data_IF_411774086360
#
_entry.id   IF_411774086360
#
_cell.length_a   1.000
_cell.length_b   1.000
_cell.length_c   1.000
_cell.angle_alpha   90.00
_cell.angle_beta   90.00
_cell.angle_gamma   90.00
#
_symmetry.space_group_name_H-M   'P 1'
#
loop_
_entity.id
_entity.type
_entity.pdbx_description
1 polymer ?
#
# COMPACT_ATOMS: atom_id res chain seq x y z
N UNK A 1 -38.64 30.14 12.28
CA UNK A 1 -37.56 31.10 12.78
C UNK A 1 -36.70 29.44 13.03
N UNK A 2 -36.02 29.19 12.18
CA UNK A 2 -35.18 28.16 12.86
C UNK A 2 -33.76 28.54 12.84
N UNK A 3 -33.24 28.18 14.58
CA UNK A 3 -32.39 28.65 15.36
C UNK A 3 -30.66 27.90 14.45
N UNK A 4 -29.97 28.52 13.58
CA UNK A 4 -29.29 28.32 13.25
C UNK A 4 -27.75 29.14 14.12
N UNK A 5 -26.92 28.42 14.42
CA UNK A 5 -25.97 28.45 15.41
C UNK A 5 -24.81 28.60 14.06
N UNK A 6 -24.04 29.13 14.78
CA UNK A 6 -22.98 30.18 13.84
C UNK A 6 -21.42 29.29 14.59
N UNK A 7 -21.04 28.40 13.60
CA UNK A 7 -19.59 28.01 13.66
C UNK A 7 -18.17 28.40 13.10
N UNK A 8 -17.50 28.25 14.26
CA UNK A 8 -15.75 28.72 13.38
C UNK A 8 -14.95 27.31 13.70
N UNK A 9 -14.56 26.57 12.30
CA UNK A 9 -13.67 25.67 12.22
C UNK A 9 -12.71 25.68 13.03
N UNK A 10 -12.36 24.90 13.81
CA UNK A 10 -11.04 25.12 14.61
C UNK A 10 -9.93 24.54 13.61
N UNK A 11 -10.13 23.86 12.84
CA UNK A 11 -9.19 23.34 11.75
C UNK A 11 -8.36 24.48 10.85
N UNK A 12 -9.80 24.89 10.12
CA UNK A 12 -9.42 25.69 8.66
C UNK A 12 -10.26 27.48 9.17
N UNK A 13 -10.31 27.79 10.20
CA UNK A 13 -11.10 28.99 10.89
C UNK A 13 -12.03 29.27 9.66
N UNK A 14 -12.87 28.77 8.95
CA UNK A 14 -13.94 28.85 7.78
C UNK A 14 -15.29 28.79 9.13
N UNK A 15 -15.87 30.35 8.49
CA UNK A 15 -17.18 30.19 9.18
C UNK A 15 -18.28 29.70 8.70
N UNK A 16 -19.39 29.08 9.52
CA UNK A 16 -20.52 28.16 9.00
C UNK A 16 -21.60 28.53 9.78
N UNK A 17 -22.97 28.20 8.89
CA UNK A 17 -24.13 27.92 9.44
C UNK A 17 -24.72 26.73 9.43
N UNK A 18 -24.80 26.02 10.80
CA UNK A 18 -25.77 24.90 10.49
C UNK A 18 -26.66 24.44 11.24
N UNK A 19 -27.71 23.86 10.76
CA UNK A 19 -29.03 23.30 11.72
C UNK A 19 -28.14 22.22 12.80
N UNK A 20 -28.80 21.98 14.36
CA UNK A 20 -28.20 20.82 15.26
C UNK A 20 -28.86 19.77 15.07
N UNK A 21 -27.96 18.51 13.88
CA UNK A 21 -28.04 17.72 14.14
C UNK A 21 -28.34 16.80 15.47
N UNK A 22 -29.13 15.91 15.57
CA UNK A 22 -29.27 15.35 17.18
C UNK A 22 -27.73 14.17 17.07
N UNK A 23 -26.79 14.69 16.65
CA UNK A 23 -25.72 13.23 16.79
C UNK A 23 -24.27 14.02 17.70
N UNK A 24 -24.98 15.42 17.44
CA UNK A 24 -23.50 15.84 17.80
C UNK A 24 -22.20 16.51 17.23
N UNK A 25 -22.01 15.66 16.44
CA UNK A 25 -21.09 15.57 15.13
C UNK A 25 -21.20 16.55 14.26
N UNK A 26 -20.45 17.40 14.16
CA UNK A 26 -20.36 18.36 12.72
C UNK A 26 -18.96 18.46 12.01
N UNK A 27 -19.34 18.17 10.51
CA UNK A 27 -18.31 18.02 9.52
C UNK A 27 -17.86 19.67 9.05
N UNK A 28 -17.25 20.42 9.06
CA UNK A 28 -16.59 22.00 8.29
C UNK A 28 -16.95 21.22 7.01
N UNK A 29 -17.76 22.32 6.22
CA UNK A 29 -17.74 22.39 4.57
C UNK A 29 -16.09 22.35 4.20
N UNK A 30 -15.23 23.20 4.43
CA UNK A 30 -14.11 23.37 3.78
C UNK A 30 -12.79 22.69 4.33
N UNK A 31 -13.45 22.13 5.11
CA UNK A 31 -11.52 21.48 5.44
C UNK A 31 -12.51 20.03 5.55
N UNK A 32 -13.00 19.16 5.61
CA UNK A 32 -14.09 17.98 6.23
C UNK A 32 -13.42 17.67 7.61
N UNK A 33 -12.99 18.48 8.55
CA UNK A 33 -12.66 18.14 9.91
C UNK A 33 -14.08 17.74 10.66
N UNK A 34 -14.01 16.73 11.57
CA UNK A 34 -15.38 17.04 12.53
C UNK A 34 -14.68 17.84 13.40
N UNK A 35 -16.00 18.34 13.96
CA UNK A 35 -15.92 19.33 15.38
C UNK A 35 -16.85 18.80 16.23
N UNK A 36 -16.73 17.93 17.14
CA UNK A 36 -17.44 17.69 18.12
C UNK A 36 -17.40 18.63 19.03
N UNK A 37 -18.25 18.76 19.97
CA UNK A 37 -19.15 20.17 20.47
C UNK A 37 -18.54 20.47 22.12
N UNK A 38 -16.80 19.76 22.44
CA UNK A 38 -16.03 20.31 23.31
C UNK A 38 -14.72 20.11 22.43
N UNK A 39 -14.52 21.36 22.69
CA UNK A 39 -12.72 21.36 21.83
C UNK A 39 -11.79 20.61 22.33
N UNK A 40 -11.07 20.14 21.96
CA UNK A 40 -9.50 20.25 21.89
C UNK A 40 -8.91 19.81 20.57
N UNK A 41 -7.99 20.26 20.66
CA UNK A 41 -7.29 20.21 18.85
C UNK A 41 -5.98 19.10 18.89
N UNK A 42 -6.27 18.33 17.99
CA UNK A 42 -5.41 17.60 17.52
C UNK A 42 -4.51 17.64 16.29
N UNK A 43 -3.31 18.15 16.81
CA UNK A 43 -1.96 18.39 15.22
C UNK A 43 -2.28 18.88 13.95
N UNK A 44 -1.54 19.52 13.07
CA UNK A 44 -1.46 19.51 11.43
C UNK A 44 -0.83 18.28 11.31
N UNK A 45 -1.17 17.40 10.16
CA UNK A 45 -1.14 16.27 9.81
C UNK A 45 -0.21 17.25 8.64
N UNK A 46 1.15 16.36 8.94
CA UNK A 46 2.36 16.35 8.13
C UNK A 46 1.77 15.79 6.77
N UNK A 47 1.68 16.52 5.77
CA UNK A 47 1.32 15.74 4.32
C UNK A 47 2.02 14.50 4.02
N UNK A 48 1.43 13.51 3.88
CA UNK A 48 2.20 12.28 3.99
C UNK A 48 2.76 11.55 2.98
N UNK A 49 4.27 11.25 2.11
CA UNK A 49 4.58 11.55 0.98
C UNK A 49 3.71 9.79 0.21
N UNK A 50 3.05 10.15 -1.18
CA UNK A 50 2.99 9.41 -1.62
C UNK A 50 3.91 8.49 -2.91
N UNK A 51 3.92 7.26 -3.06
CA UNK A 51 4.50 6.81 -4.12
C UNK A 51 3.82 5.26 -5.25
N UNK A 52 4.41 5.23 -5.97
CA UNK A 52 3.88 4.10 -7.30
C UNK A 52 4.72 2.65 -6.67
N UNK A 53 4.59 1.55 -6.07
CA UNK A 53 5.47 0.09 -6.71
C UNK A 53 5.05 -0.48 -7.71
N UNK A 54 5.55 -0.94 -9.01
CA UNK A 54 5.57 -1.15 -10.04
C UNK A 54 6.63 -1.77 -10.45
N UNK A 55 6.73 -3.21 -10.99
CA UNK A 55 7.31 -4.01 -11.93
C UNK A 55 9.00 -3.77 -11.25
N UNK A 56 8.94 -3.76 -9.96
CA UNK A 56 10.47 -3.44 -9.19
C UNK A 56 10.86 -2.19 -9.45
N UNK A 57 9.90 -1.51 -9.92
CA UNK A 57 10.60 -0.11 -9.45
C UNK A 57 9.34 1.01 -8.73
N UNK A 58 10.09 1.63 -7.37
CA UNK A 58 9.48 2.87 -6.65
C UNK A 58 8.88 3.72 -7.73
N UNK A 59 8.12 4.96 -7.70
CA UNK A 59 8.27 5.79 -8.02
C UNK A 59 7.68 6.65 -7.19
N UNK A 60 8.29 7.62 -7.33
CA UNK A 60 7.71 8.83 -6.17
C UNK A 60 6.07 9.57 -7.37
N UNK A 61 5.09 9.41 -6.02
CA UNK A 61 4.20 10.21 -6.62
C UNK A 61 2.66 8.85 -6.95
N UNK A 62 1.75 9.28 -6.80
CA UNK A 62 0.72 8.48 -7.76
C UNK A 62 -0.37 9.02 -9.06
N UNK A 63 -0.24 8.46 -9.80
CA UNK A 63 -0.88 8.89 -10.91
C UNK A 63 -2.78 9.08 -10.98
N UNK A 64 -2.92 10.32 -11.31
CA UNK A 64 -4.23 10.41 -11.19
C UNK A 64 -5.43 10.44 -12.65
N UNK A 65 -6.09 10.18 -12.75
CA UNK A 65 -7.36 10.48 -13.98
C UNK A 65 -8.71 11.37 -13.76
N UNK A 66 -9.02 12.62 -14.24
CA UNK A 66 -10.07 13.25 -13.90
C UNK A 66 -10.59 13.38 -12.25
N UNK A 67 -9.16 13.62 -11.33
CA UNK A 67 -9.21 14.05 -10.18
C UNK A 67 -9.31 13.21 -9.01
N UNK A 68 -9.21 11.44 -9.81
CA UNK A 68 -9.41 10.55 -8.97
C UNK A 68 -8.08 9.22 -9.20
N UNK A 69 -7.79 8.65 -7.99
CA UNK A 69 -6.64 7.75 -7.96
C UNK A 69 -7.26 6.69 -8.55
N UNK A 70 -6.68 5.67 -9.70
CA UNK A 70 -7.50 4.47 -10.11
C UNK A 70 -6.91 3.36 -9.87
N UNK A 71 -7.26 2.32 -9.31
CA UNK A 71 -7.47 1.13 -9.32
C UNK A 71 -7.95 0.26 -10.00
N UNK A 72 -6.97 -0.63 -10.46
CA UNK A 72 -7.74 -1.91 -11.57
C UNK A 72 -7.82 -1.80 -12.60
N UNK A 73 -8.90 -2.17 -13.60
CA UNK A 73 -9.50 -2.14 -14.47
C UNK A 73 -10.98 -2.56 -15.15
N UNK A 74 -11.42 -2.12 -15.85
CA UNK A 74 -13.25 -3.07 -16.40
C UNK A 74 -12.82 -4.00 -16.63
N UNK A 75 -13.92 -4.63 -16.71
CA UNK A 75 -14.75 -5.96 -17.68
C UNK A 75 -14.03 -7.60 -16.89
N UNK A 76 -14.60 -8.06 -17.67
CA UNK A 76 -14.21 -9.54 -17.55
C UNK A 76 -13.41 -10.34 -16.08
N UNK A 77 -14.27 -10.28 -14.78
CA UNK A 77 -13.36 -10.53 -13.35
C UNK A 77 -12.51 -9.66 -12.87
N UNK A 78 -12.15 -8.24 -13.61
CA UNK A 78 -11.86 -7.22 -13.05
C UNK A 78 -12.34 -6.40 -11.80
N UNK A 79 -11.59 -5.35 -11.25
CA UNK A 79 -12.52 -4.97 -10.55
C UNK A 79 -11.72 -2.99 -10.55
N UNK A 80 -12.38 -2.72 -11.09
CA UNK A 80 -12.20 -0.66 -11.17
C UNK A 80 -12.40 -0.43 -9.81
N UNK A 81 -11.68 0.75 -9.13
CA UNK A 81 -11.80 1.08 -8.03
C UNK A 81 -11.15 2.65 -7.94
N UNK A 82 -12.21 3.42 -7.45
CA UNK A 82 -11.89 4.84 -7.97
C UNK A 82 -11.64 5.77 -7.09
N UNK A 83 -10.90 6.07 -6.39
CA UNK A 83 -10.57 6.96 -4.64
C UNK A 83 -10.70 8.18 -5.25
N UNK A 84 -11.48 9.29 -4.75
CA UNK A 84 -11.48 10.24 -4.80
C UNK A 84 -10.01 11.11 -4.47
N UNK A 85 -9.50 11.98 -4.90
CA UNK A 85 -8.48 12.68 -4.44
C UNK A 85 -8.64 13.43 -2.93
N UNK A 86 -8.64 13.12 -1.21
CA UNK A 86 -8.73 13.64 -0.20
C UNK A 86 -8.71 15.30 -0.74
N UNK A 87 -9.31 15.94 0.20
CA UNK A 87 -8.78 17.39 -0.14
C UNK A 87 -7.95 17.93 0.80
N UNK A 88 -6.71 18.69 -0.17
CA UNK A 88 -5.91 18.96 0.67
C UNK A 88 -4.46 17.77 0.23
N UNK A 89 -4.85 17.32 -1.21
CA UNK A 89 -3.77 16.13 -1.38
C UNK A 89 -2.98 17.10 -2.20
N UNK A 90 -1.24 16.67 -2.23
CA UNK A 90 -0.37 18.05 -3.03
C UNK A 90 -0.25 17.12 -4.12
N UNK A 91 -0.61 17.66 -5.66
CA UNK A 91 -0.82 17.36 -6.85
C UNK A 91 0.17 17.95 -7.63
N UNK A 92 1.73 17.36 -8.17
CA UNK A 92 2.40 18.18 -9.13
C UNK A 92 1.34 18.93 -10.61
N UNK A 93 2.33 19.28 -11.56
CA UNK A 93 1.88 19.83 -12.79
C UNK A 93 1.15 19.09 -13.55
N UNK A 94 1.83 16.94 -13.62
CA UNK A 94 1.01 16.29 -14.11
C UNK A 94 0.29 15.33 -13.87
N UNK A 95 -0.73 16.11 -12.80
CA UNK A 95 -1.72 15.60 -12.23
C UNK A 95 -1.49 14.44 -10.99
N UNK A 96 0.16 14.53 -11.04
CA UNK A 96 0.21 12.91 -10.27
C UNK A 96 0.51 13.81 -8.59
N UNK A 97 0.02 12.88 -7.84
CA UNK A 97 -0.21 12.77 -6.16
C UNK A 97 0.92 13.03 -5.75
N UNK A 98 1.62 13.66 -4.81
CA UNK A 98 3.03 14.02 -4.02
C UNK A 98 2.95 13.83 -3.41
N UNK A 99 1.49 13.58 -2.40
CA UNK A 99 1.29 14.01 -0.98
C UNK A 99 -0.06 13.71 -0.34
N UNK A 100 -0.63 12.59 0.02
CA UNK A 100 -1.71 12.67 0.92
C UNK A 100 -1.87 13.29 2.28
N UNK A 101 -3.08 13.51 2.51
CA UNK A 101 -2.97 13.99 3.76
C UNK A 101 -4.52 12.61 4.29
N UNK A 102 -3.30 11.58 4.84
CA UNK A 102 -3.75 10.93 6.14
C UNK A 102 -3.93 10.47 7.81
N UNK A 103 -5.00 10.36 7.66
CA UNK A 103 -5.32 10.52 9.48
C UNK A 103 -4.89 9.24 10.43
N UNK A 104 -3.58 8.65 9.82
CA UNK A 104 -3.41 7.51 10.32
C UNK A 104 -1.76 7.59 11.58
N UNK A 105 -2.53 7.11 12.32
CA UNK A 105 -0.99 7.98 13.67
C UNK A 105 0.08 7.20 13.43
N UNK A 106 0.47 5.74 12.66
CA UNK A 106 1.77 5.42 12.22
C UNK A 106 2.02 5.50 10.78
N UNK A 107 1.11 6.22 9.72
CA UNK A 107 1.71 6.16 8.65
C UNK A 107 2.50 7.04 7.93
N UNK A 108 3.49 6.62 7.66
CA UNK A 108 4.47 7.84 7.05
C UNK A 108 4.83 7.71 5.70
N UNK A 109 4.16 6.73 4.95
CA UNK A 109 4.00 7.18 3.51
C UNK A 109 2.41 6.20 2.90
N UNK A 110 2.03 6.66 1.53
CA UNK A 110 0.81 6.04 0.96
C UNK A 110 1.45 5.20 -0.18
N UNK A 111 1.25 3.71 -0.29
CA UNK A 111 1.70 3.27 -1.90
C UNK A 111 0.74 2.97 -2.55
N UNK A 112 0.47 3.13 -3.83
CA UNK A 112 -0.03 2.02 -4.61
C UNK A 112 0.81 0.85 -5.00
N UNK A 113 0.77 0.05 -4.85
CA UNK A 113 0.86 -1.01 -5.33
C UNK A 113 0.11 -1.81 -6.83
N UNK A 114 0.66 -1.28 -7.81
CA UNK A 114 -0.08 -1.68 -9.07
C UNK A 114 0.27 -3.68 -9.09
N UNK A 115 -0.56 -4.12 -10.33
CA UNK A 115 -0.20 -5.38 -10.51
C UNK A 115 1.31 -5.75 -10.62
N UNK A 116 1.51 -6.71 -10.24
CA UNK A 116 3.01 -7.17 -10.57
C UNK A 116 3.03 -8.68 -11.24
N UNK A 117 2.16 -9.11 -11.49
CA UNK A 117 1.93 -10.16 -12.22
C UNK A 117 2.76 -10.31 -13.69
N UNK A 118 3.41 -11.66 -13.79
CA UNK A 118 4.13 -11.55 -15.20
C UNK A 118 3.30 -11.98 -16.49
N UNK A 119 3.79 -12.30 -17.54
CA UNK A 119 2.80 -13.30 -17.98
C UNK A 119 2.21 -14.47 -17.96
N UNK A 120 1.01 -14.17 -17.99
CA UNK A 120 0.15 -15.40 -17.58
C UNK A 120 0.80 -16.15 -15.95
N UNK A 121 1.47 -15.14 -15.37
CA UNK A 121 1.40 -14.95 -14.04
C UNK A 121 0.50 -14.20 -13.10
N UNK A 122 1.06 -14.18 -11.81
CA UNK A 122 0.44 -14.15 -10.97
C UNK A 122 1.18 -13.29 -9.65
N UNK A 123 1.07 -12.85 -8.72
CA UNK A 123 2.05 -12.48 -7.64
C UNK A 123 1.36 -12.21 -6.24
N UNK A 124 2.22 -12.08 -4.98
CA UNK A 124 1.75 -12.08 -3.97
C UNK A 124 2.72 -11.67 -2.82
N UNK A 125 1.99 -10.87 -1.78
CA UNK A 125 2.88 -10.68 -0.33
C UNK A 125 3.18 -11.08 0.03
N UNK A 126 4.74 -11.36 0.45
CA UNK A 126 5.06 -11.92 1.52
C UNK A 126 6.02 -11.38 2.56
N UNK A 127 6.58 -11.84 3.66
CA UNK A 127 7.59 -10.93 4.36
C UNK A 127 8.91 -11.31 3.47
N UNK A 128 9.69 -10.48 4.26
CA UNK A 128 11.24 -10.70 3.33
C UNK A 128 11.79 -12.67 3.45
N UNK A 129 12.31 -12.83 2.68
CA UNK A 129 13.04 -14.39 2.75
C UNK A 129 14.16 -14.15 4.01
N UNK A 130 14.12 -15.34 4.68
CA UNK A 130 15.31 -15.27 5.92
C UNK A 130 16.52 -16.16 5.19
N UNK A 131 17.55 -15.81 5.79
CA UNK A 131 18.33 -17.06 5.82
C UNK A 131 18.72 -18.32 6.73
N UNK A 132 18.24 -17.29 8.36
CA UNK A 132 19.14 -18.00 9.29
C UNK A 132 17.61 -19.11 10.21
N UNK A 133 17.10 -19.75 8.74
CA UNK A 133 16.00 -21.12 9.33
C UNK A 133 16.85 -22.44 9.77
N UNK A 134 17.42 -22.54 10.82
CA UNK A 134 18.20 -24.22 10.89
C UNK A 134 17.98 -25.31 10.16
N UNK A 135 16.50 -25.11 9.78
CA UNK A 135 15.62 -26.77 9.18
C UNK A 135 16.20 -26.35 7.73
N UNK A 136 16.63 -25.14 7.15
CA UNK A 136 17.10 -24.97 5.44
C UNK A 136 17.01 -26.41 4.93
N UNK A 137 16.98 -26.78 3.94
CA UNK A 137 16.97 -28.19 3.29
C UNK A 137 17.60 -29.57 3.69
N UNK A 138 17.09 -29.34 5.63
CA UNK A 138 17.27 -30.45 6.71
C UNK A 138 16.03 -31.17 6.56
N UNK A 139 14.57 -29.91 6.09
CA UNK A 139 13.66 -30.90 6.52
C UNK A 139 12.44 -31.27 5.31
N UNK A 140 12.58 -31.87 5.13
CA UNK A 140 11.24 -32.63 3.97
C UNK A 140 9.80 -32.38 4.77
N UNK A 141 8.94 -31.51 5.03
CA UNK A 141 8.03 -31.18 5.05
C UNK A 141 6.86 -31.64 4.23
N UNK A 142 5.84 -32.50 4.79
CA UNK A 142 4.95 -33.15 3.92
C UNK A 142 4.56 -31.14 3.65
N UNK A 143 3.47 -31.31 2.31
CA UNK A 143 3.23 -29.77 1.80
C UNK A 143 1.81 -29.45 2.43
N UNK A 144 2.01 -30.22 3.63
CA UNK A 144 0.43 -29.06 4.70
C UNK A 144 0.72 -28.74 6.15
N UNK A 145 2.43 -28.85 5.97
CA UNK A 145 2.51 -28.75 7.40
C UNK A 145 3.29 -27.32 7.05
N UNK A 146 3.20 -26.74 8.88
CA UNK A 146 4.07 -25.48 8.95
C UNK A 146 5.12 -25.89 9.68
N UNK A 147 6.59 -25.10 9.17
CA UNK A 147 8.14 -25.30 9.39
C UNK A 147 8.12 -24.45 11.08
N UNK A 148 8.31 -25.13 12.35
CA UNK A 148 7.88 -24.55 13.65
C UNK A 148 9.08 -23.38 13.94
N UNK A 149 10.10 -23.45 13.58
CA UNK A 149 10.61 -22.68 13.51
C UNK A 149 10.91 -20.98 12.74
N UNK A 150 10.83 -21.09 11.24
CA UNK A 150 9.70 -20.01 10.52
C UNK A 150 8.64 -19.70 10.00
N UNK A 151 7.67 -20.68 10.86
CA UNK A 151 5.94 -20.34 10.21
C UNK A 151 6.26 -20.38 8.42
N UNK A 152 6.98 -21.26 8.00
CA UNK A 152 6.92 -21.89 6.87
C UNK A 152 5.69 -22.60 6.12
N UNK A 153 5.08 -22.36 5.32
CA UNK A 153 4.01 -23.54 5.09
C UNK A 153 4.51 -24.66 3.41
N UNK A 154 4.36 -25.71 3.84
CA UNK A 154 5.02 -26.68 2.79
C UNK A 154 6.40 -26.99 2.86
N UNK A 155 7.02 -27.64 1.65
CA UNK A 155 8.28 -27.95 1.30
C UNK A 155 9.19 -26.68 1.49
N UNK A 156 10.40 -27.12 2.40
CA UNK A 156 11.16 -26.01 2.85
C UNK A 156 12.25 -25.20 1.70
N UNK A 157 11.90 -24.48 1.36
CA UNK A 157 12.60 -23.71 0.41
C UNK A 157 13.93 -23.06 1.05
N UNK A 158 15.00 -23.15 0.26
CA UNK A 158 15.85 -22.20 0.74
C UNK A 158 15.81 -20.16 1.29
N UNK A 159 14.62 -20.24 0.91
CA UNK A 159 14.33 -19.04 1.91
C UNK A 159 12.74 -18.77 2.10
N UNK A 160 12.73 -19.31 3.56
CA UNK A 160 11.48 -19.19 3.94
C UNK A 160 10.54 -17.71 4.23
N UNK A 161 9.39 -17.70 3.75
CA UNK A 161 8.48 -16.26 3.47
C UNK A 161 7.47 -16.98 4.37
N UNK A 162 6.66 -15.97 4.83
CA UNK A 162 5.00 -15.62 5.30
C UNK A 162 4.37 -14.83 4.66
N UNK A 163 3.14 -15.72 3.97
CA UNK A 163 1.82 -14.89 3.24
C UNK A 163 1.78 -13.57 3.85
N UNK A 164 1.40 -12.43 3.52
CA UNK A 164 0.79 -11.49 3.70
C UNK A 164 -0.44 -10.45 3.26
N UNK A 165 -1.43 -10.07 3.76
CA UNK A 165 -2.43 -9.80 3.27
C UNK A 165 -2.40 -8.06 3.68
N UNK A 166 -2.46 -7.57 2.01
CA UNK A 166 -2.73 -6.08 2.28
C UNK A 166 -2.74 -5.11 3.39
N UNK A 167 -3.63 -5.67 4.38
CA UNK A 167 -3.76 -5.15 5.37
C UNK A 167 -3.03 -5.13 6.52
N UNK A 168 -1.82 -5.93 6.28
CA UNK A 168 -0.72 -6.66 7.23
C UNK A 168 0.14 -5.69 7.04
N UNK A 169 0.06 -4.75 5.91
CA UNK A 169 1.10 -3.82 5.67
C UNK A 169 1.29 -2.73 6.06
N UNK A 170 -0.33 -2.17 6.61
CA UNK A 170 -1.20 -0.60 7.04
C UNK A 170 -2.25 -1.08 6.52
N UNK A 171 -3.00 0.50 6.75
CA UNK A 171 -4.52 0.90 6.25
C UNK A 171 -4.70 0.77 4.87
N UNK A 172 -5.61 -0.43 4.60
CA UNK A 172 -6.03 -0.78 3.58
C UNK A 172 -6.95 0.65 3.06
N UNK A 173 -6.53 1.58 1.99
CA UNK A 173 -7.17 2.52 1.23
C UNK A 173 -8.42 1.92 0.56
N UNK A 174 -7.72 1.33 -0.59
CA UNK A 174 -8.85 0.42 -1.52
C UNK A 174 -7.73 -0.23 -1.96
N UNK A 175 -8.79 -1.36 -3.08
CA UNK A 175 -8.20 -2.55 -3.57
C UNK A 175 -8.84 -2.57 -4.96
N UNK A 176 -8.19 -2.39 -6.08
CA UNK A 176 -8.51 -3.02 -7.35
C UNK A 176 -8.07 -4.40 -7.36
N UNK A 177 -8.24 -4.80 -9.24
CA UNK A 177 -8.18 -5.63 -9.31
C UNK A 177 -7.54 -5.42 -11.28
N UNK A 178 -6.69 -6.15 -11.85
CA UNK A 178 -6.27 -5.65 -13.33
C UNK A 178 -5.86 -7.51 -13.59
N UNK A 179 -6.54 -7.72 -14.88
CA UNK A 179 -6.19 -8.37 -15.79
C UNK A 179 -5.11 -7.90 -17.00
N UNK A 180 -4.22 -9.06 -17.06
CA UNK A 180 -3.53 -8.64 -18.37
C UNK A 180 -4.16 -8.94 -19.83
N UNK A 181 -3.85 -8.62 -20.69
CA UNK A 181 -3.80 -8.94 -22.10
C UNK A 181 -5.74 -7.97 -22.49
N UNK A 182 -5.90 -7.61 -23.42
CA UNK A 182 -7.07 -7.34 -23.86
C UNK A 182 -8.30 -8.04 -23.49
N UNK A 183 -8.62 -9.28 -23.57
CA UNK A 183 -9.35 -10.22 -22.98
C UNK A 183 -9.47 -10.67 -21.61
N UNK A 184 -8.77 -10.06 -20.80
CA UNK A 184 -8.73 -10.60 -19.37
C UNK A 184 -8.13 -12.13 -19.22
N UNK A 185 -6.95 -12.96 -20.23
CA UNK A 185 -7.28 -14.33 -19.90
C UNK A 185 -5.48 -14.38 -19.91
N UNK A 186 -4.63 -13.52 -19.58
CA UNK A 186 -3.32 -13.45 -19.51
C UNK A 186 -2.71 -13.26 -18.17
N UNK A 187 -3.44 -14.00 -17.38
CA UNK A 187 -2.30 -13.67 -15.43
C UNK A 187 -3.55 -12.33 -15.04
N UNK A 188 -3.06 -11.84 -14.13
CA UNK A 188 -3.25 -10.80 -13.56
C UNK A 188 -3.17 -10.64 -11.33
N UNK A 189 -3.74 -9.55 -11.27
CA UNK A 189 -3.64 -9.26 -9.61
C UNK A 189 -4.38 -8.10 -9.03
N UNK A 190 -4.49 -8.30 -7.53
CA UNK A 190 -4.77 -7.25 -7.08
C UNK A 190 -4.29 -5.75 -7.71
N UNK A 191 -4.38 -4.70 -7.13
CA UNK A 191 -4.13 -3.67 -7.06
C UNK A 191 -4.30 -3.00 -5.66
N UNK A 192 -3.52 -2.44 -4.77
CA UNK A 192 -3.30 -1.65 -3.53
C UNK A 192 -3.41 -0.35 -3.32
N UNK A 193 -4.28 0.44 -2.63
CA UNK A 193 -3.51 1.48 -2.03
C UNK A 193 -3.79 1.35 -0.63
N UNK A 194 -2.23 1.52 0.02
CA UNK A 194 -2.38 1.20 1.70
C UNK A 194 -1.66 2.84 2.16
N UNK A 195 -1.99 3.40 3.14
CA UNK A 195 -1.58 3.75 4.00
C UNK A 195 -0.05 3.30 5.11
N UNK A 196 0.64 3.23 5.10
CA UNK A 196 1.22 2.07 5.09
C UNK A 196 2.91 3.07 6.50
N UNK A 197 3.35 1.70 7.77
CA UNK A 197 3.98 2.46 8.62
C UNK A 197 5.74 2.04 7.93
N UNK A 198 6.77 2.38 8.81
CA UNK A 198 7.73 2.25 8.26
C UNK A 198 7.90 0.52 8.11
N UNK A 199 8.75 -0.08 7.50
CA UNK A 199 8.92 -1.70 7.15
C UNK A 199 9.26 -1.96 5.92
N UNK A 200 9.65 -3.46 5.94
CA UNK A 200 9.87 -4.49 4.91
C UNK A 200 8.87 -5.36 4.66
N UNK A 201 8.62 -5.43 3.14
CA UNK A 201 8.22 -7.04 2.90
C UNK A 201 8.50 -7.00 1.38
N UNK A 202 8.24 -8.42 0.57
CA UNK A 202 8.47 -8.60 -0.63
C UNK A 202 7.44 -8.97 -1.22
N UNK A 203 7.49 -8.63 -2.41
CA UNK A 203 6.75 -8.87 -3.86
C UNK A 203 7.13 -9.91 -4.50
N UNK A 204 6.46 -11.29 -4.26
CA UNK A 204 6.63 -12.51 -4.98
C UNK A 204 5.63 -13.03 -6.09
N UNK A 205 6.45 -12.92 -7.41
CA UNK A 205 6.20 -12.85 -8.82
C UNK A 205 6.12 -14.11 -9.18
N UNK A 206 5.36 -14.58 -10.23
CA UNK A 206 5.11 -16.15 -11.30
C UNK A 206 5.28 -16.02 -12.62
N UNK A 207 4.85 -16.94 -13.38
CA UNK A 207 5.11 -17.25 -14.61
C UNK A 207 6.22 -16.34 -15.66
N UNK A 208 5.77 -15.94 -16.39
CA UNK A 208 6.90 -15.48 -17.31
C UNK A 208 7.57 -13.36 -16.96
N UNK A 209 8.53 -13.74 -16.94
CA UNK A 209 8.86 -12.39 -16.05
C UNK A 209 9.86 -11.63 -17.01
N UNK A 210 10.41 -12.23 -17.81
CA UNK A 210 10.84 -11.71 -19.07
C UNK A 210 12.58 -10.93 -18.06
N UNK A 211 13.08 -11.79 -17.84
CA UNK A 211 14.56 -11.04 -16.72
C UNK A 211 13.61 -10.35 -15.75
N UNK A 212 12.72 -9.56 -15.49
CA UNK A 212 12.14 -8.86 -14.28
C UNK A 212 12.70 -10.05 -13.02
N UNK A 213 13.19 -9.12 -11.99
CA UNK A 213 12.92 -10.26 -10.53
C UNK A 213 11.82 -10.53 -10.34
N UNK A 214 11.94 -11.56 -9.88
CA UNK A 214 10.92 -12.91 -9.10
C UNK A 214 10.61 -12.50 -7.59
N UNK A 215 12.03 -11.86 -6.82
CA UNK A 215 11.62 -11.59 -5.15
C UNK A 215 11.57 -10.14 -5.35
N UNK A 216 10.77 -9.05 -5.49
CA UNK A 216 11.15 -7.88 -4.93
C UNK A 216 10.92 -7.42 -3.88
N UNK A 217 11.96 -6.66 -2.92
CA UNK A 217 12.28 -6.01 -1.42
C UNK A 217 11.09 -4.57 -2.02
N UNK A 218 10.66 -4.59 -1.16
CA UNK A 218 10.02 -3.13 -0.46
C UNK A 218 10.27 -2.81 0.59
N UNK A 219 10.95 -1.53 1.06
CA UNK A 219 11.38 -0.90 1.94
C UNK A 219 10.70 0.78 1.87
N UNK A 220 10.28 1.03 3.39
CA UNK A 220 9.22 2.11 3.72
C UNK A 220 10.16 2.51 4.95
N UNK A 221 10.86 3.65 4.69
CA UNK A 221 11.34 4.67 5.57
C UNK A 221 11.23 5.51 6.92
N UNK A 222 11.25 5.52 7.85
CA UNK A 222 10.68 6.71 8.88
C UNK A 222 10.37 8.23 8.18
N UNK A 223 10.97 8.39 7.45
CA UNK A 223 10.87 10.02 6.06
C UNK A 223 9.74 9.64 4.83
N UNK A 224 9.05 8.22 5.30
CA UNK A 224 8.53 8.21 4.05
C UNK A 224 9.00 7.38 2.64
N UNK A 225 10.33 7.98 2.52
CA UNK A 225 11.00 7.03 1.20
C UNK A 225 10.75 5.92 0.88
N UNK A 226 10.25 5.37 -0.24
CA UNK A 226 10.13 4.12 -0.33
C UNK A 226 11.25 3.60 -1.63
N UNK A 227 11.35 2.25 -1.05
CA UNK A 227 12.87 2.08 -2.22
C UNK A 227 12.92 0.54 -2.51
N UNK A 228 12.90 -0.33 -3.40
CA UNK A 228 12.63 -1.38 -4.01
C UNK A 228 14.06 -1.69 -4.48
N UNK A 229 14.43 -3.52 -4.24
CA UNK A 229 16.08 -4.15 -4.79
C UNK A 229 15.38 -5.39 -4.94
N UNK A 230 16.25 -6.06 -5.45
CA UNK A 230 16.00 -7.67 -6.59
C UNK A 230 16.75 -8.05 -4.80
N UNK A 231 15.92 -9.14 -4.30
CA UNK A 231 16.19 -9.80 -2.96
C UNK A 231 17.19 -10.45 -3.08
N UNK A 232 16.80 -11.33 -4.02
CA UNK A 232 17.54 -12.48 -3.99
C UNK A 232 18.94 -12.44 -4.98
N UNK A 233 19.53 -10.90 -5.58
CA UNK A 233 20.89 -10.63 -5.86
C UNK A 233 21.50 -10.09 -4.62
N UNK A 234 20.74 -9.58 -3.61
CA UNK A 234 21.09 -8.91 -2.56
C UNK A 234 21.88 -10.19 -1.42
N UNK A 235 20.94 -11.08 -1.39
CA UNK A 235 21.15 -12.12 -0.74
C UNK A 235 22.52 -13.26 -0.90
N UNK A 236 22.55 -13.36 -2.35
CA UNK A 236 23.71 -13.74 -2.84
C UNK A 236 24.92 -13.42 -2.77
N UNK A 237 24.32 -11.72 -2.90
CA UNK A 237 25.96 -11.33 -2.68
C UNK A 237 26.36 -10.94 -1.48
N UNK A 238 25.86 -10.83 -0.41
CA UNK A 238 26.02 -10.91 1.31
C UNK A 238 27.00 -12.71 1.27
N UNK A 239 26.01 -13.36 0.65
CA UNK A 239 27.05 -14.79 1.41
C UNK A 239 28.26 -14.76 0.18
N UNK A 240 28.26 -14.35 -0.79
CA UNK A 240 29.33 -14.19 -1.91
C UNK A 240 30.55 -13.60 -0.83
N UNK A 241 30.39 -12.20 -0.32
CA UNK A 241 31.12 -11.59 0.60
C UNK A 241 31.65 -12.39 2.34
N UNK A 242 30.57 -13.11 2.49
CA UNK A 242 30.92 -13.65 3.62
C UNK A 242 31.99 -15.08 3.16
N UNK A 243 31.99 -15.98 2.39
CA UNK A 243 32.94 -16.71 1.72
C UNK A 243 34.25 -16.43 1.64
N UNK A 244 35.02 -15.14 1.97
CA UNK A 244 35.73 -14.71 1.24
C UNK A 244 36.47 -14.05 2.40
#
# INVERSE_FOLDING_TARGET
MQNLLRHTCPSCQGRFWLERLPQGTILCPYCGATVSGSGRLGRRSSAVPACTVRNGTAVPGIRTEDGLIILGEEGRGRRLTRVPLPSGASLDREGTVQALPVSHPAAVAVILIRDHSGYRGGWELLTLPREDCPLRGKLELLWEETCPVCEWWGRHGPYPVRQLRAQDLGHLIAEGYCAQGAAGRMGGGPEYLIAAPPGEFCIYRWGRLYGAPRFVGVRIYPDGRVETWDVMEALSSTRAAESW
#
